data_IF_081056525342
#
_entry.id   IF_081056525342
#
_cell.length_a   1.000
_cell.length_b   1.000
_cell.length_c   1.000
_cell.angle_alpha   90.00
_cell.angle_beta   90.00
_cell.angle_gamma   90.00
#
_symmetry.space_group_name_H-M   'P 1'
#
loop_
_entity.id
_entity.type
_entity.pdbx_description
1 polymer ?
#
# COMPACT_ATOMS: atom_id res chain seq x y z
N UNK A 1 23.64 -13.09 -16.83
CA UNK A 1 22.06 -13.38 -16.91
C UNK A 1 21.00 -12.69 -16.40
N UNK A 2 20.86 -11.28 -16.72
CA UNK A 2 20.67 -9.79 -15.80
C UNK A 2 19.14 -10.34 -15.75
N UNK A 3 18.65 -10.40 -14.30
CA UNK A 3 17.55 -10.43 -13.09
C UNK A 3 16.75 -9.18 -13.64
N UNK A 4 16.05 -8.67 -14.63
CA UNK A 4 15.94 -7.67 -15.10
C UNK A 4 14.12 -7.76 -14.98
N UNK A 5 13.65 -6.76 -13.28
CA UNK A 5 12.66 -6.48 -13.02
C UNK A 5 11.53 -7.09 -13.04
N UNK A 6 11.35 -7.77 -12.19
CA UNK A 6 10.44 -9.04 -11.50
C UNK A 6 9.89 -8.08 -10.49
N UNK A 7 8.25 -7.75 -11.06
CA UNK A 7 7.81 -7.71 -8.93
C UNK A 7 7.14 -9.21 -8.68
N UNK A 8 7.64 -10.08 -8.13
CA UNK A 8 6.47 -11.69 -7.61
C UNK A 8 5.86 -10.90 -6.52
N UNK A 9 4.33 -10.41 -7.26
CA UNK A 9 3.66 -10.60 -6.09
C UNK A 9 3.68 -12.28 -5.59
N UNK A 10 3.19 -11.72 -3.81
CA UNK A 10 3.62 -13.12 -3.49
C UNK A 10 2.61 -13.95 -3.72
N UNK A 11 2.92 -15.41 -4.35
CA UNK A 11 2.06 -16.81 -5.21
C UNK A 11 1.08 -17.27 -4.36
N UNK A 12 0.79 -16.57 -2.80
CA UNK A 12 -0.46 -17.22 -1.86
C UNK A 12 -1.43 -15.98 -1.96
N UNK A 13 -2.38 -15.82 -3.05
CA UNK A 13 -3.98 -14.59 -2.03
C UNK A 13 -3.02 -13.26 -0.80
N UNK A 14 -4.78 -12.75 -0.92
CA UNK A 14 -4.34 -11.58 -0.12
C UNK A 14 -3.32 -11.08 0.72
N UNK A 15 -2.13 -10.91 0.24
CA UNK A 15 -0.93 -10.18 0.89
C UNK A 15 -1.08 -9.27 1.62
N UNK A 16 -1.28 -9.48 2.89
CA UNK A 16 -1.17 -7.96 3.57
C UNK A 16 0.20 -7.18 3.88
N UNK A 17 0.09 -6.17 3.01
CA UNK A 17 1.14 -5.19 2.46
C UNK A 17 0.83 -4.32 3.54
N UNK A 18 2.98 -5.05 4.38
CA UNK A 18 3.75 -3.75 5.05
C UNK A 18 4.12 -2.52 4.42
N UNK A 19 4.62 -1.82 5.24
CA UNK A 19 4.72 -0.41 4.54
C UNK A 19 6.07 -0.40 3.43
N UNK A 20 6.83 -1.72 2.91
CA UNK A 20 8.06 -1.90 2.23
C UNK A 20 7.37 -2.40 1.12
N UNK A 21 6.94 -2.89 0.58
CA UNK A 21 5.71 -3.83 -0.41
C UNK A 21 5.09 -2.69 -0.64
N UNK A 22 3.89 -2.06 0.09
CA UNK A 22 3.39 -0.82 -0.71
C UNK A 22 4.18 0.15 -1.50
N UNK A 23 5.83 0.55 -0.48
CA UNK A 23 6.65 1.34 -1.61
C UNK A 23 7.44 0.46 -2.87
N UNK A 24 7.80 -0.30 -2.25
CA UNK A 24 8.03 -1.26 -3.71
C UNK A 24 6.72 -1.19 -5.01
N UNK A 25 5.78 -1.75 -4.71
CA UNK A 25 4.57 -1.39 -5.55
C UNK A 25 4.07 -0.08 -5.89
N UNK A 26 4.41 1.27 -5.09
CA UNK A 26 4.03 2.42 -5.88
C UNK A 26 5.08 2.81 -6.94
N UNK A 27 6.59 2.71 -6.19
CA UNK A 27 7.61 2.93 -7.13
C UNK A 27 7.60 1.95 -8.60
N UNK A 28 6.93 0.77 -8.06
CA UNK A 28 6.75 0.08 -9.69
C UNK A 28 5.80 0.38 -10.26
N UNK A 29 4.51 0.79 -10.15
CA UNK A 29 3.77 1.88 -11.19
C UNK A 29 4.30 3.50 -11.25
N UNK A 30 4.96 3.99 -10.95
CA UNK A 30 5.54 5.53 -10.76
C UNK A 30 6.39 4.78 -12.24
N UNK A 31 6.75 3.75 -12.35
CA UNK A 31 8.72 3.53 -13.37
C UNK A 31 7.33 2.76 -14.42
N UNK A 32 6.20 2.33 -14.55
CA UNK A 32 5.10 2.15 -15.66
C UNK A 32 4.53 3.51 -16.17
N UNK A 33 4.11 4.40 -14.89
CA UNK A 33 3.64 5.79 -15.80
C UNK A 33 4.46 6.31 -16.71
N UNK A 34 5.99 6.31 -16.14
CA UNK A 34 6.75 7.07 -16.82
C UNK A 34 7.44 6.46 -18.27
N UNK A 35 6.28 5.67 -18.30
CA UNK A 35 7.08 4.92 -19.55
C UNK A 35 6.19 5.64 -21.05
N UNK A 36 6.42 6.28 -21.92
CA UNK A 36 5.59 6.70 -22.80
C UNK A 36 6.10 6.31 -23.97
N UNK A 37 5.10 5.31 -24.89
CA UNK A 37 5.59 4.90 -26.52
C UNK A 37 5.47 6.26 -27.60
N UNK A 38 5.94 6.52 -28.31
CA UNK A 38 5.93 7.96 -29.72
C UNK A 38 3.68 7.68 -30.21
N UNK A 39 3.99 6.80 -30.01
CA UNK A 39 2.00 6.13 -30.52
C UNK A 39 1.71 5.19 -29.54
N UNK A 40 0.55 4.50 -29.94
CA UNK A 40 -0.16 3.76 -29.63
C UNK A 40 0.29 2.36 -30.22
N UNK A 41 1.57 1.99 -29.01
CA UNK A 41 2.89 1.03 -29.15
C UNK A 41 2.75 0.59 -27.78
N UNK A 42 2.14 0.32 -26.52
CA UNK A 42 2.30 0.30 -25.37
C UNK A 42 1.06 -0.61 -24.87
N UNK A 43 1.56 -2.27 -25.16
CA UNK A 43 -0.18 -3.25 -24.72
C UNK A 43 0.31 -3.23 -23.36
N UNK A 44 -1.00 -3.43 -22.60
CA UNK A 44 -1.40 -3.68 -21.13
C UNK A 44 -2.70 -5.16 -21.12
N UNK A 45 -2.34 -5.52 -20.32
CA UNK A 45 -3.27 -7.00 -20.58
C UNK A 45 -3.75 -7.08 -19.07
N UNK A 46 -4.89 -7.10 -18.74
CA UNK A 46 -4.95 -7.67 -17.45
C UNK A 46 -6.21 -9.25 -17.52
N UNK A 47 -5.49 -9.75 -16.43
CA UNK A 47 -6.09 -11.27 -16.99
C UNK A 47 -7.19 -11.90 -15.83
N UNK A 48 -7.93 -12.09 -15.54
CA UNK A 48 -8.66 -12.76 -14.17
C UNK A 48 -8.30 -13.84 -14.03
N UNK A 49 -8.52 -14.21 -12.35
CA UNK A 49 -7.97 -15.79 -12.28
C UNK A 49 -9.15 -16.27 -13.09
N UNK A 50 -8.35 -18.09 -12.84
CA UNK A 50 -9.39 -18.94 -13.63
C UNK A 50 -9.47 -18.71 -15.42
N UNK A 51 -8.96 -17.84 -16.16
CA UNK A 51 -8.51 -17.91 -17.22
C UNK A 51 -7.49 -18.39 -17.51
N UNK A 52 -7.83 -19.53 -18.76
CA UNK A 52 -6.48 -19.71 -19.83
C UNK A 52 -5.85 -19.40 -20.28
N UNK A 53 -4.60 -19.58 -19.80
CA UNK A 53 -3.24 -18.50 -20.56
C UNK A 53 -3.53 -18.99 -22.28
N UNK A 54 -3.66 -20.27 -22.63
CA UNK A 54 -3.93 -20.53 -23.82
C UNK A 54 -4.94 -20.07 -24.53
N UNK A 55 -6.02 -19.79 -24.23
CA UNK A 55 -7.30 -19.07 -24.93
C UNK A 55 -6.76 -17.21 -24.54
N UNK A 56 -5.95 -16.70 -23.99
CA UNK A 56 -5.37 -15.13 -24.09
C UNK A 56 -4.39 -15.52 -24.86
N UNK A 57 -3.78 -16.47 -25.41
CA UNK A 57 -2.90 -16.15 -25.94
C UNK A 57 -3.41 -16.30 -27.49
N UNK A 58 -4.50 -16.70 -27.46
CA UNK A 58 -5.04 -17.26 -28.86
C UNK A 58 -6.17 -16.04 -29.27
N UNK A 59 -6.15 -15.19 -28.15
CA UNK A 59 -6.82 -13.92 -28.56
C UNK A 59 -5.75 -13.09 -28.92
N UNK A 60 -4.68 -12.81 -28.08
CA UNK A 60 -3.42 -12.15 -29.10
C UNK A 60 -2.83 -12.47 -29.90
N UNK A 61 -2.85 -13.57 -30.98
CA UNK A 61 -2.70 -13.74 -32.03
C UNK A 61 -3.83 -13.64 -32.86
N UNK A 62 -4.92 -12.95 -32.64
CA UNK A 62 -5.85 -12.25 -33.67
C UNK A 62 -6.07 -10.89 -33.44
N UNK A 63 -5.09 -10.25 -31.82
CA UNK A 63 -4.42 -9.04 -32.01
C UNK A 63 -3.47 -8.95 -32.73
N UNK A 64 -2.30 -9.62 -32.87
CA UNK A 64 -1.34 -9.38 -33.96
C UNK A 64 -1.69 -9.26 -35.55
N UNK A 65 -2.69 -10.81 -36.14
CA UNK A 65 -2.95 -10.20 -36.94
C UNK A 65 -3.53 -8.70 -37.16
N UNK A 66 -4.68 -8.72 -36.84
CA UNK A 66 -5.43 -6.95 -36.52
C UNK A 66 -4.21 -6.09 -36.78
N UNK A 67 -3.28 -6.15 -36.13
CA UNK A 67 -1.73 -4.92 -36.19
C UNK A 67 -1.18 -5.25 -36.97
N UNK A 68 -1.29 -6.24 -38.08
CA UNK A 68 -0.71 -6.05 -39.30
C UNK A 68 -1.76 -5.07 -40.33
N UNK A 69 -2.63 -4.61 -40.35
CA UNK A 69 -2.98 -3.93 -41.24
C UNK A 69 -3.07 -2.01 -40.83
N UNK A 70 -2.04 -1.67 -39.19
CA UNK A 70 -1.51 -0.49 -39.38
C UNK A 70 -0.77 0.02 -40.42
N UNK A 71 -1.36 1.15 -40.84
CA UNK A 71 -0.91 1.61 -41.90
C UNK A 71 0.70 2.36 -41.95
N UNK A 72 1.07 3.25 -40.43
CA UNK A 72 2.17 3.28 -40.21
C UNK A 72 3.16 2.63 -40.02
N UNK A 73 3.94 1.77 -40.98
CA UNK A 73 5.16 0.76 -40.27
C UNK A 73 6.01 0.54 -39.42
N UNK A 74 6.08 2.08 -38.92
CA UNK A 74 7.19 2.35 -37.44
C UNK A 74 6.19 1.67 -36.28
N UNK A 75 5.01 2.19 -36.33
CA UNK A 75 3.90 1.62 -35.35
C UNK A 75 3.53 0.13 -35.24
N UNK A 76 3.18 -0.06 -36.75
CA UNK A 76 2.89 -1.75 -36.91
C UNK A 76 4.00 -2.77 -36.29
N UNK A 77 5.35 -2.34 -36.79
CA UNK A 77 6.42 -3.16 -35.97
C UNK A 77 6.18 -3.13 -34.28
N UNK A 78 6.46 -1.65 -33.79
CA UNK A 78 6.14 -1.70 -32.55
C UNK A 78 5.37 -2.25 -31.68
N UNK A 79 3.88 -1.87 -32.28
CA UNK A 79 2.68 -2.82 -31.50
C UNK A 79 2.54 -4.74 -31.76
N UNK A 80 3.08 -4.85 -33.44
CA UNK A 80 3.64 -6.42 -33.51
C UNK A 80 4.50 -7.02 -32.10
N UNK A 81 5.66 -6.42 -32.53
CA UNK A 81 6.81 -6.77 -31.60
C UNK A 81 6.17 -6.70 -29.75
N UNK A 82 5.68 -5.61 -29.73
CA UNK A 82 4.94 -5.72 -28.16
C UNK A 82 4.12 -6.83 -27.91
N UNK A 83 2.89 -7.44 -28.59
CA UNK A 83 2.23 -8.06 -28.87
C UNK A 83 2.73 -9.27 -28.87
N UNK A 84 4.13 -10.16 -29.75
CA UNK A 84 5.08 -10.98 -29.36
C UNK A 84 5.52 -11.25 -28.31
N UNK A 85 6.13 -10.27 -27.57
CA UNK A 85 6.67 -10.24 -26.02
C UNK A 85 6.10 -10.94 -25.29
N UNK A 86 4.48 -9.90 -25.38
CA UNK A 86 3.67 -10.55 -24.37
C UNK A 86 3.05 -12.14 -24.11
N UNK A 87 3.37 -12.54 -25.82
CA UNK A 87 2.94 -13.85 -26.14
C UNK A 87 3.91 -14.79 -25.44
N UNK A 88 5.05 -14.70 -25.92
CA UNK A 88 6.32 -15.24 -25.44
C UNK A 88 6.39 -14.99 -23.47
N UNK A 89 5.94 -13.85 -22.90
CA UNK A 89 5.96 -13.66 -21.33
C UNK A 89 4.72 -15.05 -20.93
N UNK A 90 4.20 -14.73 -21.37
CA UNK A 90 2.67 -15.47 -21.05
C UNK A 90 2.71 -16.91 -20.73
N UNK A 91 3.61 -17.87 -22.19
CA UNK A 91 4.26 -19.03 -21.92
C UNK A 91 5.25 -19.15 -20.84
N UNK A 92 5.38 -18.15 -20.25
CA UNK A 92 6.31 -18.66 -18.43
C UNK A 92 5.27 -19.30 -17.82
N UNK A 93 3.48 -18.93 -18.01
CA UNK A 93 2.89 -19.29 -16.68
C UNK A 93 1.91 -20.53 -16.76
N UNK A 94 1.89 -21.42 -16.65
CA UNK A 94 0.76 -22.53 -16.45
C UNK A 94 -0.73 -21.93 -16.29
N UNK A 95 -1.13 -20.81 -16.06
CA UNK A 95 -2.12 -20.53 -15.58
C UNK A 95 -2.15 -19.36 -15.19
N UNK A 96 -3.15 -18.59 -14.81
CA UNK A 96 -3.28 -17.43 -14.15
C UNK A 96 -3.23 -16.80 -12.74
N UNK A 97 -2.88 -17.53 -11.66
CA UNK A 97 -2.66 -17.30 -10.38
C UNK A 97 -4.39 -17.01 -10.06
N UNK A 98 -3.92 -17.46 -8.88
CA UNK A 98 -5.52 -17.13 -8.03
C UNK A 98 -6.38 -15.86 -7.89
N UNK A 99 -5.52 -14.78 -8.02
CA UNK A 99 -5.83 -13.43 -7.96
C UNK A 99 -5.76 -12.92 -9.67
N UNK A 100 -5.48 -13.36 -10.53
CA UNK A 100 -5.32 -13.24 -12.26
C UNK A 100 -3.54 -12.76 -12.29
N UNK A 101 -3.39 -12.20 -13.39
CA UNK A 101 -2.08 -12.07 -13.75
C UNK A 101 -2.17 -10.79 -14.90
N UNK A 102 -1.26 -9.97 -14.89
CA UNK A 102 -1.19 -8.55 -15.55
C UNK A 102 0.28 -8.71 -16.11
N UNK A 103 -0.13 -8.36 -17.25
CA UNK A 103 1.36 -8.32 -18.34
C UNK A 103 1.39 -7.06 -19.24
N UNK A 104 2.42 -6.08 -18.93
CA UNK A 104 2.52 -4.56 -19.60
C UNK A 104 4.27 -5.43 -20.30
N UNK A 105 3.92 -4.56 -21.84
CA UNK A 105 4.60 -4.89 -23.00
C UNK A 105 5.13 -3.76 -24.10
N UNK A 106 6.00 -3.34 -24.24
CA UNK A 106 5.77 -2.19 -25.18
C UNK A 106 7.50 -2.00 -25.77
N UNK A 107 7.44 -1.37 -26.81
CA UNK A 107 8.95 -0.92 -27.25
C UNK A 107 8.48 0.62 -26.60
N UNK A 108 9.77 1.05 -26.40
CA UNK A 108 10.32 2.64 -25.07
C UNK A 108 11.58 3.03 -26.00
N UNK A 109 10.98 4.01 -26.45
CA UNK A 109 12.08 4.79 -27.52
C UNK A 109 13.45 5.29 -26.08
N UNK A 110 14.69 5.21 -26.57
CA UNK A 110 15.78 5.62 -25.95
C UNK A 110 16.20 6.99 -26.19
N UNK A 111 17.04 6.76 -27.73
CA UNK A 111 17.90 7.87 -28.27
C UNK A 111 17.25 8.05 -29.57
N UNK A 112 16.40 8.75 -30.13
CA UNK A 112 15.76 8.94 -31.54
C UNK A 112 15.39 7.78 -31.92
N UNK A 113 15.33 7.59 -33.43
CA UNK A 113 14.52 6.73 -33.98
C UNK A 113 15.03 5.50 -34.43
N UNK A 114 13.87 4.70 -33.94
CA UNK A 114 14.81 3.19 -34.53
C UNK A 114 15.54 2.08 -33.69
N UNK A 115 15.94 3.04 -32.15
CA UNK A 115 16.49 2.87 -30.82
C UNK A 115 15.45 2.23 -29.85
N UNK A 116 14.36 2.02 -30.25
CA UNK A 116 13.16 1.35 -29.39
C UNK A 116 13.60 -0.02 -28.58
N UNK A 117 13.70 -0.25 -27.11
CA UNK A 117 14.04 -1.32 -26.70
C UNK A 117 12.36 -1.60 -25.80
N UNK A 118 12.06 -3.23 -26.51
CA UNK A 118 11.04 -4.19 -26.24
C UNK A 118 11.61 -4.12 -24.15
N UNK A 119 10.48 -3.61 -23.28
CA UNK A 119 10.30 -4.02 -22.51
C UNK A 119 9.31 -5.25 -21.89
N UNK A 120 9.23 -5.98 -21.28
CA UNK A 120 7.95 -6.39 -20.74
C UNK A 120 8.76 -6.36 -18.82
N UNK A 121 7.25 -6.28 -18.71
CA UNK A 121 6.99 -6.76 -17.30
C UNK A 121 5.92 -7.68 -16.92
N UNK A 122 5.77 -8.49 -15.75
CA UNK A 122 4.12 -8.63 -15.51
C UNK A 122 3.86 -8.82 -14.01
N UNK A 123 3.11 -8.69 -13.55
CA UNK A 123 2.74 -9.24 -11.73
C UNK A 123 1.22 -10.04 -11.36
N UNK A 124 1.78 -10.41 -10.55
CA UNK A 124 0.49 -11.23 -9.63
C UNK A 124 -0.30 -10.01 -8.91
N UNK A 125 -1.43 -9.65 -9.20
CA UNK A 125 -1.79 -8.30 -8.44
C UNK A 125 -2.09 -9.00 -6.67
N UNK A 126 -2.04 -8.17 -5.49
CA UNK A 126 -2.32 -8.70 -4.59
C UNK A 126 -3.88 -9.39 -3.92
N UNK A 127 -5.02 -8.96 -4.70
CA UNK A 127 -6.41 -9.21 -4.78
C UNK A 127 -7.11 -9.40 -6.30
N UNK A 128 -7.50 -10.33 -6.40
CA UNK A 128 -8.26 -11.01 -7.68
C UNK A 128 -8.90 -9.65 -8.74
N UNK A 129 -8.36 -9.97 -9.36
CA UNK A 129 -8.87 -8.98 -10.41
C UNK A 129 -10.28 -9.66 -11.42
N UNK A 130 -11.16 -9.14 -11.15
CA UNK A 130 -12.76 -9.85 -11.73
C UNK A 130 -13.15 -9.50 -13.33
N UNK A 131 -12.25 -8.84 -14.42
CA UNK A 131 -12.16 -8.53 -15.45
C UNK A 131 -11.02 -8.87 -16.42
N UNK A 132 -11.33 -9.09 -17.52
CA UNK A 132 -10.23 -9.40 -18.72
C UNK A 132 -10.33 -7.97 -19.10
N UNK A 133 -9.01 -7.46 -19.63
CA UNK A 133 -8.87 -6.28 -20.47
C UNK A 133 -7.59 -6.29 -21.15
N UNK A 134 -7.78 -6.20 -22.83
CA UNK A 134 -6.54 -5.80 -23.70
C UNK A 134 -6.42 -4.14 -23.84
N UNK A 135 -5.30 -3.66 -23.64
CA UNK A 135 -5.59 -2.15 -24.41
C UNK A 135 -4.04 -1.93 -24.68
N UNK A 136 -3.88 -1.38 -25.99
CA UNK A 136 -3.06 -1.06 -26.68
C UNK A 136 -3.22 0.87 -26.67
N UNK A 137 -1.87 1.24 -26.35
CA UNK A 137 -2.04 2.73 -25.72
C UNK A 137 -0.28 3.61 -25.96
N UNK A 138 -0.41 4.67 -25.98
CA UNK A 138 1.00 5.17 -25.71
C UNK A 138 1.58 5.34 -24.16
N UNK A 139 0.61 4.83 -23.69
CA UNK A 139 0.90 4.51 -21.49
C UNK A 139 0.75 3.35 -21.88
N UNK A 140 0.72 2.52 -20.38
CA UNK A 140 0.45 1.62 -19.88
C UNK A 140 -0.57 2.22 -18.91
N UNK A 141 -1.87 1.34 -19.09
CA UNK A 141 -2.97 1.70 -17.95
C UNK A 141 -2.65 1.08 -16.66
N UNK A 142 -2.36 1.73 -16.14
CA UNK A 142 -2.44 1.02 -14.57
C UNK A 142 -3.16 1.48 -13.45
N UNK A 143 -4.31 2.24 -13.91
CA UNK A 143 -5.40 3.08 -12.92
C UNK A 143 -5.75 1.65 -12.28
N UNK A 144 -6.50 0.83 -12.73
CA UNK A 144 -6.71 -0.43 -11.66
C UNK A 144 -6.01 -0.61 -10.73
N UNK A 145 -4.66 -0.30 -10.49
CA UNK A 145 -3.36 -0.97 -10.04
C UNK A 145 -3.35 0.21 -8.48
N UNK A 146 -3.77 1.49 -9.12
CA UNK A 146 -3.71 2.26 -7.81
C UNK A 146 -4.54 2.09 -6.85
N UNK A 147 -5.71 1.61 -7.38
CA UNK A 147 -6.87 1.26 -6.07
C UNK A 147 -6.14 0.13 -5.30
N UNK A 148 -4.92 -0.78 -5.15
CA UNK A 148 -4.58 -1.42 -4.09
C UNK A 148 -3.65 -0.98 -3.69
N UNK A 149 -3.09 0.33 -3.80
CA UNK A 149 -2.12 1.28 -3.25
C UNK A 149 -2.94 2.18 -1.50
N UNK A 150 -4.44 2.03 -2.02
CA UNK A 150 -5.36 2.36 -1.08
C UNK A 150 -5.31 0.87 -0.07
N UNK A 151 -5.42 1.76 1.34
CA UNK A 151 -5.02 0.89 2.71
C UNK A 151 -6.81 0.18 2.90
N UNK A 152 -6.68 -1.27 2.90
CA UNK A 152 -7.98 -1.96 3.21
C UNK A 152 -7.90 -2.43 4.50
N UNK A 153 -7.36 -1.44 5.29
CA UNK A 153 -7.68 -1.71 6.96
C UNK A 153 -9.03 -2.43 6.85
N UNK A 154 -8.83 -3.94 7.59
CA UNK A 154 -10.13 -4.20 8.87
C UNK A 154 -10.69 -3.32 9.51
N UNK A 155 -12.11 -2.85 9.52
CA UNK A 155 -12.96 -1.97 10.88
C UNK A 155 -14.29 -2.80 11.05
N UNK A 156 -14.79 -2.50 12.09
CA UNK A 156 -15.68 -3.16 12.55
C UNK A 156 -17.11 -1.66 12.39
N UNK A 157 -17.84 -1.43 11.76
CA UNK A 157 -19.01 -0.68 11.67
C UNK A 157 -20.37 -1.10 12.59
N UNK A 158 -20.76 -0.51 13.20
CA UNK A 158 -22.62 -0.51 14.14
C UNK A 158 -23.09 0.89 13.87
N UNK A 159 -24.01 0.18 13.12
CA UNK A 159 -25.24 0.93 12.52
C UNK A 159 -26.34 0.96 13.63
N UNK A 160 -26.81 1.70 14.53
CA UNK A 160 -27.38 1.58 16.02
C UNK A 160 -28.84 2.80 15.78
N UNK A 161 -29.79 2.44 15.53
CA UNK A 161 -31.28 3.43 16.31
C UNK A 161 -31.96 2.33 17.21
N UNK A 162 -32.94 3.31 17.81
CA UNK A 162 -33.86 2.29 19.05
C UNK A 162 -35.06 1.60 18.28
N UNK A 163 -34.79 1.83 16.69
CA UNK A 163 -35.99 0.58 16.21
C UNK A 163 -35.09 -0.63 15.50
N UNK A 164 -33.95 -0.13 14.55
CA UNK A 164 -32.80 -1.17 14.07
C UNK A 164 -31.46 -0.92 14.60
N UNK A 165 -30.60 -1.96 13.95
CA UNK A 165 -29.06 -2.04 13.99
C UNK A 165 -28.65 -2.76 12.86
N UNK A 166 -27.70 -2.82 11.94
CA UNK A 166 -26.61 -3.83 11.58
C UNK A 166 -25.28 -3.46 12.06
N UNK A 167 -24.63 -4.49 11.86
CA UNK A 167 -23.07 -4.68 12.42
C UNK A 167 -22.67 -5.21 11.27
N UNK A 168 -22.06 -4.65 10.69
CA UNK A 168 -20.93 -4.88 9.65
C UNK A 168 -19.31 -4.89 9.98
N UNK A 169 -18.49 -6.01 9.50
CA UNK A 169 -17.27 -5.98 9.10
C UNK A 169 -16.73 -5.68 7.71
N UNK A 170 -16.05 -4.72 7.33
CA UNK A 170 -15.38 -4.23 6.26
C UNK A 170 -13.79 -4.26 6.18
N UNK A 171 -13.42 -5.13 5.03
CA UNK A 171 -12.24 -4.37 5.19
C UNK A 171 -11.87 -3.80 3.61
N UNK A 172 -11.31 -2.47 3.60
CA UNK A 172 -11.53 -1.02 2.70
C UNK A 172 -12.64 -0.87 3.00
N UNK A 173 -13.57 -0.79 1.22
CA UNK A 173 -14.26 -0.52 0.88
C UNK A 173 -15.67 -1.70 0.95
N UNK A 174 -15.01 -3.00 1.03
CA UNK A 174 -15.72 -4.34 0.86
C UNK A 174 -16.21 -4.71 2.36
N UNK A 175 -18.05 -4.58 2.07
CA UNK A 175 -18.30 -5.73 3.51
C UNK A 175 -17.86 -6.99 3.77
N UNK A 176 -17.24 -7.76 4.38
CA UNK A 176 -17.38 -8.79 4.67
C UNK A 176 -18.19 -9.54 4.92
N UNK A 177 -18.58 -9.43 6.28
CA UNK A 177 -19.96 -9.66 6.75
C UNK A 177 -20.74 -8.35 7.13
N UNK A 178 -22.34 -8.96 7.44
CA UNK A 178 -23.02 -8.43 7.22
C UNK A 178 -24.43 -8.25 8.00
N UNK A 179 -24.72 -8.23 9.12
CA UNK A 179 -26.28 -8.90 9.98
C UNK A 179 -26.76 -7.51 10.31
N UNK A 180 -28.30 -7.46 10.33
CA UNK A 180 -28.88 -6.77 10.36
C UNK A 180 -30.16 -7.42 12.10
N UNK A 181 -30.34 -6.40 12.61
CA UNK A 181 -31.15 -6.63 14.10
C UNK A 181 -32.25 -5.53 14.47
N UNK A 182 -33.44 -5.85 14.94
CA UNK A 182 -34.69 -4.74 15.03
C UNK A 182 -34.18 -5.32 16.86
N UNK A 183 -35.40 -4.20 16.65
CA UNK A 183 -35.31 -3.38 18.66
C UNK A 183 -36.39 -4.49 19.28
N UNK A 184 -37.39 -5.08 18.14
CA UNK A 184 -39.21 -5.30 19.04
C UNK A 184 -39.52 -4.22 20.02
N UNK A 185 -39.37 -2.80 20.12
CA UNK A 185 -39.43 -2.20 21.17
C UNK A 185 -40.67 -1.28 20.86
N UNK A 186 -41.90 -1.22 21.50
CA UNK A 186 -43.02 -0.42 21.05
C UNK A 186 -42.30 1.02 20.85
N UNK A 187 -42.95 1.57 19.92
CA UNK A 187 -43.33 2.85 19.55
C UNK A 187 -43.18 3.31 20.91
N UNK A 188 -43.08 5.25 20.81
CA UNK A 188 -43.77 6.19 22.18
C UNK A 188 -44.68 6.24 21.49
N UNK A 189 -45.55 6.02 23.24
CA UNK A 189 -46.85 5.80 23.36
C UNK A 189 -47.18 7.93 23.55
N UNK A 190 -48.26 7.92 22.77
CA UNK A 190 -48.75 9.61 22.78
C UNK A 190 -50.06 10.22 24.24
N UNK A 191 -50.60 8.52 24.83
CA UNK A 191 -51.03 9.03 25.92
C UNK A 191 -50.43 9.55 26.98
N UNK A 192 -51.10 11.01 27.79
CA UNK A 192 -50.66 10.97 28.96
C UNK A 192 -51.59 10.64 29.79
N UNK A 193 -51.03 9.83 31.05
CA UNK A 193 -51.38 9.77 33.07
C UNK A 193 -50.89 9.47 33.86
N UNK A 194 -51.58 8.21 34.97
CA UNK A 194 -50.61 8.26 35.95
C UNK A 194 -49.88 7.42 35.65
N UNK A 195 -49.76 6.45 34.92
CA UNK A 195 -48.91 5.09 34.34
C UNK A 195 -47.88 5.38 33.26
N UNK A 196 -47.70 6.76 32.60
CA UNK A 196 -46.64 7.32 31.67
C UNK A 196 -45.28 7.09 31.76
N UNK A 197 -45.24 7.32 33.24
CA UNK A 197 -43.85 7.18 33.74
C UNK A 197 -43.32 5.67 33.82
N UNK A 198 -44.51 5.05 34.34
CA UNK A 198 -44.33 3.15 34.31
C UNK A 198 -43.96 2.75 32.75
N UNK A 199 -44.46 3.50 31.63
CA UNK A 199 -44.50 3.22 30.57
C UNK A 199 -43.32 3.19 29.90
N UNK A 200 -42.41 4.30 30.39
CA UNK A 200 -41.31 5.50 29.89
C UNK A 200 -39.67 4.14 30.79
N UNK A 201 -40.08 4.10 31.99
CA UNK A 201 -39.04 2.75 32.87
C UNK A 201 -39.14 1.97 31.85
N UNK A 202 -40.54 0.92 31.62
CA UNK A 202 -40.26 -0.40 31.05
C UNK A 202 -39.79 -0.32 29.65
N UNK A 203 -40.31 1.40 28.78
CA UNK A 203 -39.34 0.84 27.43
C UNK A 203 -38.13 1.60 27.57
N UNK A 204 -36.88 2.29 28.99
CA UNK A 204 -36.10 2.38 28.84
C UNK A 204 -35.16 1.01 29.81
N UNK A 205 -35.49 -0.07 30.05
CA UNK A 205 -35.78 -1.19 30.62
C UNK A 205 -35.26 -2.26 28.90
N UNK A 206 -36.31 -1.84 28.19
CA UNK A 206 -36.08 -2.54 27.06
C UNK A 206 -35.01 -2.09 25.95
N UNK A 207 -34.75 -1.10 26.04
CA UNK A 207 -33.55 -0.65 25.36
C UNK A 207 -32.28 -0.81 25.61
N UNK A 208 -32.01 -0.37 27.28
CA UNK A 208 -30.98 -0.95 27.75
C UNK A 208 -30.50 -2.88 27.46
N UNK A 209 -31.59 -3.70 27.60
CA UNK A 209 -32.04 -4.88 26.98
C UNK A 209 -31.51 -5.28 25.67
N UNK A 210 -31.90 -4.22 24.75
CA UNK A 210 -31.60 -4.26 23.76
C UNK A 210 -30.00 -4.08 22.83
N UNK A 211 -29.88 -2.93 23.55
CA UNK A 211 -28.13 -2.28 23.64
C UNK A 211 -27.01 -3.83 24.02
N UNK A 212 -27.34 -4.42 24.90
CA UNK A 212 -26.67 -5.12 26.03
C UNK A 212 -26.69 -6.53 24.71
N UNK A 213 -27.64 -6.82 23.93
CA UNK A 213 -27.80 -8.11 23.09
C UNK A 213 -27.21 -7.82 22.17
N UNK A 214 -27.13 -6.35 21.62
CA UNK A 214 -26.49 -5.75 20.12
C UNK A 214 -25.19 -5.83 20.54
N UNK A 215 -24.48 -5.13 21.72
CA UNK A 215 -23.57 -5.15 22.39
C UNK A 215 -22.83 -6.71 22.05
N UNK A 216 -23.08 -8.22 22.61
CA UNK A 216 -22.99 -8.91 22.61
C UNK A 216 -22.90 -9.95 21.16
N UNK A 217 -23.29 -9.49 20.14
CA UNK A 217 -23.56 -10.18 18.84
C UNK A 217 -22.14 -8.65 18.32
N UNK A 218 -21.77 -7.62 18.36
CA UNK A 218 -20.84 -7.18 18.58
C UNK A 218 -19.19 -7.56 18.75
N UNK A 219 -19.45 -7.82 19.72
CA UNK A 219 -18.43 -8.72 20.37
C UNK A 219 -17.85 -10.05 19.86
N UNK A 220 -19.06 -10.86 19.41
CA UNK A 220 -18.72 -12.35 19.09
C UNK A 220 -18.25 -11.84 17.25
N UNK A 221 -19.05 -11.14 16.96
CA UNK A 221 -18.67 -10.84 15.38
C UNK A 221 -16.85 -10.13 15.39
N UNK A 222 -16.33 -9.14 16.16
CA UNK A 222 -15.12 -8.33 15.78
C UNK A 222 -14.17 -9.12 16.60
N UNK A 223 -14.46 -9.76 17.88
CA UNK A 223 -13.36 -10.85 18.54
C UNK A 223 -13.15 -11.99 17.16
N UNK A 224 -13.63 -12.39 16.18
CA UNK A 224 -13.45 -13.28 15.62
C UNK A 224 -12.31 -12.39 14.20
N UNK A 225 -12.10 -11.25 13.99
CA UNK A 225 -11.39 -10.52 13.59
C UNK A 225 -10.18 -9.78 14.39
N UNK A 226 -8.98 -10.72 14.70
CA UNK A 226 -8.19 -10.42 15.24
C UNK A 226 -7.19 -8.88 14.64
N UNK A 227 -7.23 -8.61 13.45
CA UNK A 227 -6.34 -7.59 12.48
C UNK A 227 -7.46 -6.51 12.77
N UNK A 228 -8.59 -6.17 13.08
CA UNK A 228 -9.57 -5.46 13.42
C UNK A 228 -8.78 -3.94 13.98
N UNK A 229 -8.83 -2.84 13.33
CA UNK A 229 -8.38 -1.58 13.85
C UNK A 229 -8.81 -0.46 14.36
N UNK A 230 -10.24 -0.68 13.98
CA UNK A 230 -11.70 0.53 14.46
C UNK A 230 -12.67 -0.31 14.46
N UNK A 231 -13.34 0.24 15.39
CA UNK A 231 -14.94 0.11 15.55
C UNK A 231 -15.58 1.85 15.13
N UNK A 232 -16.42 1.43 14.53
CA UNK A 232 -17.64 3.04 14.09
C UNK A 232 -18.86 2.68 14.66
N UNK A 233 -19.01 3.26 15.33
CA UNK A 233 -20.51 3.32 16.07
C UNK A 233 -20.96 4.81 15.03
N UNK A 234 -22.25 4.36 14.01
CA UNK A 234 -22.92 4.93 13.34
C UNK A 234 -24.86 4.97 13.72
N UNK A 235 -25.10 6.45 13.69
CA UNK A 235 -26.60 6.13 14.05
C UNK A 235 -26.82 7.90 14.20
N UNK A 236 -28.18 7.85 13.87
CA UNK A 236 -28.69 9.26 13.68
C UNK A 236 -29.21 9.42 15.18
N UNK A 237 -28.97 10.92 15.54
CA UNK A 237 -29.08 11.65 16.94
C UNK A 237 -28.40 10.77 18.26
N UNK A 238 -28.46 11.24 19.33
CA UNK A 238 -27.69 10.62 20.75
C UNK A 238 -27.88 8.84 21.26
N UNK A 239 -28.62 8.17 19.97
CA UNK A 239 -28.52 6.91 20.36
C UNK A 239 -27.08 6.02 20.31
N UNK A 240 -26.32 6.26 19.11
CA UNK A 240 -25.21 5.40 19.52
C UNK A 240 -24.07 6.09 20.46
N UNK A 241 -24.23 6.99 20.96
CA UNK A 241 -23.20 7.63 22.23
C UNK A 241 -24.02 6.98 23.41
N UNK A 242 -25.29 6.38 23.72
CA UNK A 242 -25.96 5.35 24.74
C UNK A 242 -25.64 4.38 24.33
N UNK A 243 -25.80 4.05 23.69
CA UNK A 243 -24.99 2.69 23.59
C UNK A 243 -24.01 2.31 23.92
N UNK A 244 -22.91 3.01 23.28
CA UNK A 244 -21.79 2.99 23.16
C UNK A 244 -21.17 3.08 24.93
N UNK A 245 -21.87 3.84 25.61
CA UNK A 245 -21.90 3.73 26.85
C UNK A 245 -22.31 2.94 27.94
N UNK A 246 -23.87 2.42 27.45
CA UNK A 246 -24.40 1.34 28.36
C UNK A 246 -24.41 0.35 27.25
N UNK A 247 -24.03 -0.36 26.07
CA UNK A 247 -24.08 -1.61 25.63
C UNK A 247 -22.95 -2.96 26.02
N UNK A 248 -22.39 -2.29 26.96
CA UNK A 248 -21.70 -3.20 27.43
C UNK A 248 -20.26 -3.93 26.51
N UNK A 249 -19.70 -3.19 25.29
CA UNK A 249 -18.52 -3.48 24.53
C UNK A 249 -17.50 -3.92 24.95
N UNK A 250 -17.02 -5.20 24.55
CA UNK A 250 -15.60 -5.58 25.12
C UNK A 250 -14.54 -4.43 25.72
N UNK A 251 -13.71 -4.84 26.24
CA UNK A 251 -13.07 -3.70 26.43
C UNK A 251 -12.03 -3.33 25.58
N UNK A 252 -11.26 -4.80 24.94
CA UNK A 252 -10.54 -4.26 23.76
C UNK A 252 -10.84 -3.86 22.92
N UNK A 253 -12.01 -3.18 22.34
CA UNK A 253 -12.65 -2.37 21.60
C UNK A 253 -12.86 -0.68 21.73
N UNK A 254 -12.53 -0.83 23.25
CA UNK A 254 -13.22 0.35 23.03
C UNK A 254 -12.17 1.54 22.99
N UNK A 255 -10.83 1.40 22.89
CA UNK A 255 -9.89 2.44 22.33
C UNK A 255 -9.95 2.31 21.03
N UNK A 256 -10.20 1.79 20.03
CA UNK A 256 -10.84 1.66 18.65
C UNK A 256 -12.54 1.96 18.34
N UNK A 257 -13.54 2.57 19.39
CA UNK A 257 -14.45 3.36 18.83
C UNK A 257 -14.15 4.83 18.45
N UNK A 258 -15.09 4.72 17.26
CA UNK A 258 -15.36 6.13 16.68
C UNK A 258 -16.81 6.44 16.34
N UNK A 259 -17.20 7.92 17.20
CA UNK A 259 -18.80 7.77 16.66
C UNK A 259 -18.79 8.58 15.28
N UNK A 260 -19.55 8.21 14.87
CA UNK A 260 -20.00 8.94 13.18
C UNK A 260 -21.63 9.41 13.60
N UNK A 261 -21.69 10.71 12.91
CA UNK A 261 -23.49 10.61 12.48
C UNK A 261 -23.96 10.34 11.31
N UNK A 262 -24.69 9.49 11.41
CA UNK A 262 -25.30 9.31 9.91
C UNK A 262 -27.00 9.62 9.98
N UNK A 263 -27.48 9.60 8.75
CA UNK A 263 -28.69 9.79 8.54
C UNK A 263 -29.45 8.97 8.38
N UNK A 264 -29.24 7.54 8.31
CA UNK A 264 -29.75 6.51 8.25
C UNK A 264 -29.19 5.38 9.54
N UNK A 265 -29.71 4.26 10.28
CA UNK A 265 -29.24 3.78 10.46
C UNK A 265 -29.67 1.91 9.94
N UNK A 266 -29.84 0.90 10.62
CA UNK A 266 -29.61 -0.59 9.94
C UNK A 266 -28.67 -0.30 8.78
N UNK A 267 -29.10 -1.48 7.79
CA UNK A 267 -28.11 -1.60 6.59
C UNK A 267 -27.26 -0.36 6.15
N UNK A 268 -28.78 0.61 5.81
CA UNK A 268 -28.66 1.88 5.04
C UNK A 268 -27.27 3.08 5.54
N UNK A 269 -27.90 3.09 7.06
CA UNK A 269 -26.92 3.43 7.93
C UNK A 269 -24.91 2.98 7.90
N UNK A 270 -24.79 1.60 7.72
CA UNK A 270 -23.46 1.06 7.37
C UNK A 270 -22.80 1.61 5.96
N UNK A 271 -23.65 1.88 5.10
CA UNK A 271 -23.60 2.21 3.57
C UNK A 271 -22.79 3.71 4.29
N UNK A 272 -23.77 4.68 4.64
CA UNK A 272 -23.59 5.86 4.84
C UNK A 272 -22.25 6.01 5.59
N UNK A 273 -22.13 5.14 6.81
CA UNK A 273 -20.64 4.96 7.52
C UNK A 273 -20.01 4.48 6.99
N UNK A 274 -19.66 3.69 5.91
CA UNK A 274 -18.55 3.37 4.62
C UNK A 274 -18.24 4.54 4.35
N UNK A 275 -18.93 5.53 3.65
CA UNK A 275 -18.18 6.52 2.89
C UNK A 275 -17.74 7.99 4.04
N UNK A 276 -18.21 7.81 5.07
CA UNK A 276 -17.61 8.74 5.79
C UNK A 276 -16.53 8.24 6.42
N UNK A 277 -16.13 6.91 6.68
CA UNK A 277 -15.06 6.17 7.36
C UNK A 277 -13.93 6.05 7.03
N UNK A 278 -14.12 6.58 5.13
CA UNK A 278 -12.55 6.93 4.46
C UNK A 278 -11.85 8.01 5.14
N UNK A 279 -12.21 9.01 5.63
CA UNK A 279 -11.41 10.13 6.13
C UNK A 279 -10.77 9.57 7.74
N UNK A 280 -11.46 8.74 8.39
CA UNK A 280 -11.04 8.46 9.66
C UNK A 280 -10.00 7.44 9.80
N UNK A 281 -9.97 6.24 8.39
CA UNK A 281 -9.36 5.36 8.60
C UNK A 281 -8.06 6.02 7.36
N UNK A 282 -8.30 7.10 6.99
CA UNK A 282 -6.13 7.88 6.29
C UNK A 282 -5.94 8.87 7.72
N UNK A 283 -6.95 8.94 8.87
CA UNK A 283 -5.83 9.42 9.79
C UNK A 283 -5.12 8.31 10.66
N UNK A 284 -5.60 7.39 10.73
CA UNK A 284 -5.08 6.26 11.38
C UNK A 284 -4.10 6.05 11.60
N UNK A 285 -4.06 5.90 9.73
CA UNK A 285 -2.41 6.01 9.47
C UNK A 285 -1.00 7.13 9.86
N UNK A 286 -1.34 8.43 9.77
CA UNK A 286 -1.01 9.63 9.86
C UNK A 286 -0.83 9.32 11.69
N UNK A 287 -1.45 8.50 12.46
CA UNK A 287 -2.01 8.48 14.12
C UNK A 287 -0.54 7.66 14.42
N UNK A 288 -0.40 6.13 13.07
CA UNK A 288 0.75 5.41 13.79
C UNK A 288 1.98 5.70 13.52
N UNK A 289 2.02 6.64 12.33
CA UNK A 289 3.60 7.01 11.30
C UNK A 289 3.80 8.27 12.58
N UNK A 290 2.88 9.13 13.72
CA UNK A 290 3.64 10.16 14.48
C UNK A 290 3.49 9.50 15.61
N UNK A 291 2.58 8.57 16.28
CA UNK A 291 3.45 7.59 17.25
C UNK A 291 4.42 6.58 17.20
N UNK A 292 5.01 5.97 16.16
CA UNK A 292 6.00 5.79 16.10
C UNK A 292 7.14 7.29 15.71
N UNK A 293 7.38 8.04 15.26
CA UNK A 293 8.40 9.11 15.21
C UNK A 293 8.16 10.04 16.80
N UNK A 294 6.93 9.94 17.64
CA UNK A 294 6.92 10.19 19.02
C UNK A 294 7.64 9.19 19.80
N UNK A 295 7.66 8.02 19.54
CA UNK A 295 8.64 7.09 20.24
C UNK A 295 9.86 6.88 19.93
N UNK A 296 10.31 7.62 18.78
CA UNK A 296 11.75 7.60 18.74
C UNK A 296 12.26 8.91 19.43
N UNK A 297 11.20 9.99 19.30
CA UNK A 297 12.20 11.25 20.04
C UNK A 297 12.04 11.00 21.20
N UNK A 298 11.13 10.26 22.13
CA UNK A 298 11.20 10.06 23.15
C UNK A 298 12.45 9.16 23.49
N UNK A 299 12.95 8.08 23.04
CA UNK A 299 14.12 6.91 23.60
C UNK A 299 15.14 7.72 22.90
N UNK A 300 14.97 8.30 21.88
CA UNK A 300 16.64 10.24 22.34
C UNK A 300 16.97 10.22 23.19
N UNK A 301 15.54 10.81 23.98
CA UNK A 301 16.28 11.82 25.19
C UNK A 301 16.27 10.94 26.24
N UNK A 302 15.33 9.25 26.57
CA UNK A 302 15.75 9.04 27.97
C UNK A 302 16.38 7.72 27.80
N UNK A 303 16.62 6.87 26.57
CA UNK A 303 17.55 5.61 26.63
C UNK A 303 18.60 5.56 25.82
N UNK A 304 18.88 6.63 25.22
CA UNK A 304 19.85 6.24 24.03
C UNK A 304 20.12 5.14 23.34
N UNK A 305 18.58 4.69 22.96
CA UNK A 305 18.97 3.25 22.62
C UNK A 305 18.66 3.55 20.71
N UNK A 306 18.55 4.75 20.29
CA UNK A 306 18.15 5.54 19.09
C UNK A 306 19.48 5.49 18.16
N UNK A 307 20.07 5.02 17.12
CA UNK A 307 20.87 5.62 16.54
C UNK A 307 20.16 6.66 14.93
N UNK A 308 21.09 7.51 14.59
CA UNK A 308 20.26 7.94 13.24
C UNK A 308 21.12 8.69 12.60
N UNK A 309 21.24 9.61 11.43
CA UNK A 309 22.71 9.55 10.32
C UNK A 309 22.65 7.93 9.98
N UNK A 310 22.84 8.59 8.68
CA UNK A 310 23.16 6.93 7.88
C UNK A 310 24.61 6.16 8.15
N UNK A 311 25.46 6.84 8.49
CA UNK A 311 26.40 6.01 8.88
C UNK A 311 26.66 5.00 9.99
N UNK A 312 25.98 6.01 11.20
CA UNK A 312 25.69 5.28 12.51
C UNK A 312 24.91 3.71 12.24
N UNK A 313 23.55 4.40 11.16
CA UNK A 313 22.55 3.45 10.72
C UNK A 313 23.46 1.86 10.81
N UNK A 314 24.07 2.17 9.29
CA UNK A 314 24.99 1.31 8.60
C UNK A 314 25.62 0.70 9.40
N UNK A 315 26.49 1.28 10.42
CA UNK A 315 27.35 0.90 11.24
C UNK A 315 26.47 -0.15 12.49
N UNK A 316 25.08 -0.11 12.70
CA UNK A 316 24.38 -0.64 13.48
C UNK A 316 23.30 -1.92 12.77
N UNK A 317 23.41 -1.77 11.88
CA UNK A 317 22.81 -2.30 10.57
C UNK A 317 23.71 -3.90 10.18
N UNK A 318 24.67 -3.63 10.06
CA UNK A 318 26.02 -4.41 10.10
C UNK A 318 26.23 -5.21 10.98
N UNK A 319 26.24 -4.22 12.60
CA UNK A 319 26.39 -5.26 13.82
C UNK A 319 25.05 -5.91 14.17
N UNK A 320 23.87 -6.36 13.11
CA UNK A 320 22.99 -6.60 13.37
C UNK A 320 22.22 -5.97 15.19
N UNK A 321 22.78 -4.64 15.42
CA UNK A 321 22.06 -4.30 16.38
C UNK A 321 20.21 -3.57 16.66
N UNK A 322 20.30 -2.91 15.13
CA UNK A 322 19.01 -2.86 15.42
C UNK A 322 17.98 -3.61 15.38
N UNK A 323 16.85 -2.72 16.09
CA UNK A 323 15.45 -4.06 16.05
C UNK A 323 14.36 -3.05 14.70
N UNK A 324 14.47 -1.97 14.80
CA UNK A 324 13.47 -1.68 13.99
C UNK A 324 14.36 -0.48 13.29
N UNK A 325 14.31 -0.72 12.07
CA UNK A 325 15.02 0.28 10.62
C UNK A 325 13.04 1.35 10.68
N UNK A 326 13.75 2.61 10.69
CA UNK A 326 12.68 3.37 9.95
C UNK A 326 13.12 4.42 8.86
N UNK A 327 12.65 4.68 7.92
CA UNK A 327 13.02 5.03 7.01
C UNK A 327 12.10 6.34 6.29
N UNK A 328 12.39 7.52 5.92
CA UNK A 328 11.73 8.13 5.15
C UNK A 328 11.13 7.78 3.90
N UNK A 329 9.82 7.81 3.19
CA UNK A 329 9.43 7.80 2.21
C UNK A 329 9.86 8.38 1.07
N UNK A 330 10.52 9.88 1.52
CA UNK A 330 10.47 11.31 0.28
C UNK A 330 12.48 11.16 0.54
N UNK A 331 13.26 10.00 0.84
CA UNK A 331 14.29 10.15 0.76
C UNK A 331 14.77 10.35 -0.68
N UNK A 332 15.54 11.31 -1.34
CA UNK A 332 16.19 11.66 -2.25
C UNK A 332 17.63 11.43 -2.53
N UNK A 333 18.02 10.62 -1.82
CA UNK A 333 19.23 10.11 -1.94
C UNK A 333 19.84 8.83 -2.96
N UNK A 334 21.26 9.03 -3.92
CA UNK A 334 21.49 7.83 -4.20
C UNK A 334 22.64 7.36 -3.79
N UNK A 335 23.03 5.96 -3.99
CA UNK A 335 24.12 5.39 -3.72
C UNK A 335 25.00 5.37 -5.11
N UNK A 336 26.11 5.90 -5.54
CA UNK A 336 26.72 5.65 -6.39
C UNK A 336 27.92 4.85 -5.77
N UNK A 337 28.49 3.33 -6.58
CA UNK A 337 29.45 3.11 -6.74
C UNK A 337 30.22 3.54 -8.28
N UNK A 338 31.48 3.57 -8.31
CA UNK A 338 32.18 3.90 -9.04
C UNK A 338 34.00 3.09 -9.13
N UNK A 339 34.10 2.32 -10.08
CA UNK A 339 35.91 2.03 -9.71
C UNK A 339 36.60 2.79 -11.16
N UNK A 340 37.79 2.49 -10.65
CA UNK A 340 38.86 3.34 -11.54
C UNK A 340 39.07 2.19 -13.16
N UNK A 341 39.17 2.70 -14.05
CA UNK A 341 39.19 1.88 -15.00
C UNK A 341 40.43 0.94 -15.30
N UNK A 342 41.85 1.91 -14.81
CA UNK A 342 43.28 1.23 -14.47
C UNK A 342 43.55 0.78 -13.30
N UNK A 343 42.85 0.40 -12.27
CA UNK A 343 43.27 -0.10 -11.12
C UNK A 343 41.88 -0.63 -10.18
N UNK A 344 42.43 -1.26 -9.34
CA UNK A 344 41.49 -1.81 -8.35
C UNK A 344 40.42 -1.18 -7.47
N UNK A 345 40.68 0.60 -7.72
CA UNK A 345 39.90 1.82 -6.98
C UNK A 345 38.77 1.62 -6.84
N UNK A 346 38.75 1.21 -5.78
CA UNK A 346 36.76 1.74 -6.04
C UNK A 346 36.23 2.69 -4.90
N UNK A 347 35.07 3.51 -4.95
CA UNK A 347 34.56 3.96 -4.12
C UNK A 347 32.94 4.08 -4.00
N UNK A 348 32.38 4.78 -2.89
CA UNK A 348 30.60 4.53 -2.62
C UNK A 348 30.83 5.91 -2.32
N UNK A 349 29.86 6.57 -3.20
CA UNK A 349 29.22 7.81 -3.01
C UNK A 349 27.99 8.00 -2.51
N UNK A 350 27.07 8.77 -1.94
CA UNK A 350 25.94 9.11 -1.70
C UNK A 350 25.64 10.82 -2.03
N UNK A 351 24.76 11.01 -2.86
CA UNK A 351 24.11 12.46 -3.32
C UNK A 351 22.78 12.27 -3.55
N UNK A 352 22.38 13.80 -3.43
CA UNK A 352 20.79 13.94 -4.01
C UNK A 352 20.46 13.95 -5.10
N UNK A 353 19.28 13.15 -5.53
CA UNK A 353 19.27 12.86 -7.14
C UNK A 353 19.14 13.99 -7.77
N UNK A 354 19.36 15.77 -7.24
CA UNK A 354 19.58 17.04 -8.11
C UNK A 354 20.96 17.07 -8.38
N UNK A 355 22.19 16.55 -6.96
CA UNK A 355 23.54 16.64 -7.23
C UNK A 355 24.01 15.76 -7.93
N UNK A 356 23.26 14.23 -8.41
CA UNK A 356 24.19 13.40 -8.94
C UNK A 356 23.73 13.74 -10.71
N UNK A 357 22.56 14.45 -10.69
CA UNK A 357 23.13 15.14 -12.46
C UNK A 357 24.19 15.69 -12.82
N UNK A 358 24.39 16.93 -11.85
CA UNK A 358 25.68 17.79 -11.60
C UNK A 358 27.06 17.11 -11.94
N UNK A 359 26.57 16.60 -10.24
CA UNK A 359 28.75 15.63 -9.96
C UNK A 359 28.88 14.35 -10.50
N UNK A 360 28.47 13.59 -10.99
CA UNK A 360 28.29 12.47 -11.24
C UNK A 360 29.20 12.69 -12.84
N UNK A 361 29.11 13.10 -14.09
CA UNK A 361 29.90 13.56 -14.61
C UNK A 361 31.07 14.07 -14.31
N UNK A 362 31.63 15.17 -13.75
CA UNK A 362 32.45 15.52 -13.47
C UNK A 362 33.52 14.38 -12.29
N UNK A 363 32.69 13.55 -11.55
CA UNK A 363 33.03 12.23 -10.83
C UNK A 363 33.82 11.48 -11.80
N UNK A 364 33.03 10.93 -12.73
CA UNK A 364 32.99 10.00 -13.52
C UNK A 364 35.16 10.58 -14.70
N UNK A 365 35.01 12.02 -14.69
CA UNK A 365 35.55 12.31 -15.11
C UNK A 365 36.94 12.71 -14.15
N UNK A 366 37.03 12.28 -13.31
CA UNK A 366 38.32 12.60 -12.25
C UNK A 366 39.82 12.19 -12.02
N UNK A 367 40.26 12.66 -11.51
CA UNK A 367 41.92 11.66 -11.43
C UNK A 367 41.53 10.42 -10.37
N UNK A 368 41.83 9.25 -10.46
CA UNK A 368 41.91 7.84 -9.61
C UNK A 368 43.00 8.70 -8.74
N UNK A 369 42.59 8.74 -7.17
CA UNK A 369 43.84 9.13 -5.96
C UNK A 369 44.84 7.61 -6.20
N UNK A 370 44.50 6.90 -6.68
CA UNK A 370 45.71 5.66 -6.12
C UNK A 370 46.58 5.73 -7.58
N UNK A 371 45.98 5.79 -8.45
CA UNK A 371 46.95 5.88 -9.81
C UNK A 371 47.21 6.78 -10.65
N UNK A 372 46.56 7.76 -10.52
CA UNK A 372 46.76 9.29 -11.14
C UNK A 372 45.66 9.23 -12.45
N UNK A 373 45.36 7.68 -13.06
CA UNK A 373 44.38 7.05 -14.48
C UNK A 373 43.23 8.57 -14.33
N UNK A 374 43.14 9.54 -15.76
CA UNK A 374 41.66 9.61 -15.86
C UNK A 374 40.74 8.82 -16.12
N UNK A 375 39.33 9.44 -15.14
CA UNK A 375 38.17 8.34 -15.98
C UNK A 375 38.20 7.26 -14.76
N UNK A 376 36.42 6.90 -14.17
CA UNK A 376 36.49 6.25 -13.77
C UNK A 376 34.91 5.45 -14.22
N UNK A 377 34.93 4.25 -14.31
CA UNK A 377 34.05 3.37 -14.70
C UNK A 377 32.23 3.76 -13.32
N UNK A 378 31.24 3.83 -13.86
CA UNK A 378 29.72 3.87 -13.01
C UNK A 378 29.49 2.35 -12.91
N UNK A 379 29.77 1.68 -11.48
CA UNK A 379 29.82 -0.08 -11.35
C UNK A 379 28.26 -0.17 -11.36
N UNK A 380 27.35 0.97 -10.18
CA UNK A 380 26.34 0.70 -10.10
C UNK A 380 25.70 2.22 -9.80
N UNK A 381 24.31 2.76 -9.86
CA UNK A 381 23.68 3.87 -9.18
C UNK A 381 22.27 3.03 -8.52
N UNK A 382 22.10 3.06 -7.64
CA UNK A 382 20.69 3.02 -6.57
C UNK A 382 20.26 3.99 -6.10
N UNK A 383 18.73 4.06 -5.69
CA UNK A 383 18.56 4.54 -5.01
C UNK A 383 18.47 3.90 -3.19
N UNK A 384 19.28 5.09 -2.22
CA UNK A 384 19.21 4.47 -1.01
C UNK A 384 18.63 4.00 -0.08
N UNK A 385 17.29 4.11 -0.29
CA UNK A 385 15.93 3.19 0.32
C UNK A 385 16.17 1.79 -0.71
N UNK A 386 16.44 1.87 -1.30
CA UNK A 386 16.52 0.56 -2.20
C UNK A 386 17.62 -0.72 -1.29
N UNK A 387 18.77 0.43 -1.44
CA UNK A 387 20.40 -0.48 -0.74
C UNK A 387 19.89 -0.43 0.73
N UNK A 388 19.28 0.68 1.54
CA UNK A 388 19.08 0.09 3.33
C UNK A 388 17.81 -0.94 3.19
N UNK A 389 16.91 -1.01 2.21
CA UNK A 389 15.81 -2.22 2.62
C UNK A 389 16.79 -3.31 1.86
N UNK A 390 17.75 -3.74 1.20
CA UNK A 390 18.45 -4.87 1.25
C UNK A 390 19.28 -5.12 2.48
N UNK A 391 19.88 -3.89 2.83
CA UNK A 391 20.96 -4.44 4.09
C UNK A 391 20.12 -4.57 5.51
N UNK A 392 18.68 -4.23 5.45
CA UNK A 392 17.95 -4.45 6.18
C UNK A 392 17.22 -5.90 6.00
N UNK A 393 16.83 -6.67 5.04
CA UNK A 393 16.60 -8.19 4.63
C UNK A 393 17.62 -9.01 5.19
N UNK A 394 19.52 -8.65 4.64
CA UNK A 394 20.88 -9.09 5.35
C UNK A 394 20.53 -8.94 6.68
N UNK A 395 20.63 -8.37 6.93
CA UNK A 395 20.14 -8.27 8.67
C UNK A 395 18.98 -9.15 9.77
N UNK A 396 17.95 -9.13 9.00
CA UNK A 396 17.00 -9.35 9.41
C UNK A 396 16.13 -8.55 10.70
N UNK A 397 16.48 -7.65 9.90
CA UNK A 397 15.93 -6.12 10.51
C UNK A 397 14.34 -5.81 10.15
N UNK A 398 13.54 -5.43 11.15
CA UNK A 398 12.44 -5.29 10.81
C UNK A 398 12.38 -3.51 10.08
N UNK A 399 11.58 -3.40 9.25
CA UNK A 399 11.22 -1.95 8.49
C UNK A 399 10.25 -1.27 8.68
N UNK A 400 9.94 -0.44 8.84
CA UNK A 400 9.02 0.65 8.77
C UNK A 400 9.23 2.05 8.39
N UNK A 401 8.58 2.16 7.10
CA UNK A 401 8.31 3.41 6.41
C UNK A 401 7.36 4.56 6.58
N UNK A 402 8.05 5.65 6.98
CA UNK A 402 7.15 6.63 6.78
C UNK A 402 6.82 7.84 6.17
N UNK A 403 5.55 8.60 6.11
CA UNK A 403 5.73 9.73 4.62
C UNK A 403 5.66 11.13 5.62
N UNK A 404 6.08 11.85 4.79
CA UNK A 404 6.32 13.07 5.15
C UNK A 404 5.70 14.36 4.65
N UNK A 405 3.96 13.96 4.65
CA UNK A 405 2.70 14.09 4.32
C UNK A 405 2.04 14.78 5.78
N UNK A 406 2.74 14.55 6.59
CA UNK A 406 2.00 15.34 8.32
C UNK A 406 3.47 16.01 8.77
N UNK A 407 3.12 16.54 9.33
CA UNK A 407 4.40 17.00 10.51
C UNK A 407 5.28 16.72 10.98
N UNK A 408 4.75 15.03 11.78
CA UNK A 408 5.99 14.48 12.60
C UNK A 408 6.99 14.12 11.75
N UNK A 409 6.28 13.16 10.46
CA UNK A 409 7.20 13.07 9.34
C UNK A 409 7.87 13.89 8.64
N UNK A 410 8.11 15.38 8.49
CA UNK A 410 8.91 16.04 8.33
C UNK A 410 9.57 16.71 9.23
N UNK A 411 9.30 16.45 10.35
CA UNK A 411 10.52 16.78 11.11
C UNK A 411 11.37 15.77 11.21
N UNK A 412 11.10 13.85 11.35
CA UNK A 412 11.89 12.94 11.17
C UNK A 412 12.81 13.03 9.72
N UNK A 413 11.94 13.74 8.52
CA UNK A 413 12.88 13.41 7.53
C UNK A 413 14.28 15.15 7.63
N UNK A 414 14.03 15.80 8.28
CA UNK A 414 14.62 17.31 8.52
C UNK A 414 15.62 17.04 9.36
N UNK A 415 15.02 16.23 11.13
CA UNK A 415 16.05 16.02 11.92
C UNK A 415 16.68 14.65 11.98
N UNK A 416 16.24 13.58 11.78
CA UNK A 416 16.96 12.65 11.26
C UNK A 416 18.07 12.42 10.12
N UNK A 417 17.37 13.41 8.87
CA UNK A 417 17.89 13.20 7.46
C UNK A 417 16.89 11.82 6.87
N UNK A 418 15.99 11.72 7.32
CA UNK A 418 15.09 10.57 6.73
C UNK A 418 15.22 8.88 7.67
N UNK A 419 16.51 8.81 7.83
CA UNK A 419 16.90 7.39 8.59
C UNK A 419 17.71 7.72 10.46
N UNK A 420 16.54 6.59 10.53
CA UNK A 420 16.63 6.43 12.01
C UNK A 420 16.63 4.75 12.10
N UNK A 421 17.53 4.14 13.21
CA UNK A 421 17.40 2.80 13.75
C UNK A 421 17.17 3.02 15.81
N UNK A 422 15.91 2.32 15.79
CA UNK A 422 15.73 1.98 17.35
C UNK A 422 16.62 0.17 17.48
N UNK A 423 18.12 0.51 18.33
CA UNK A 423 18.77 -0.35 18.63
C UNK A 423 17.28 -2.00 19.48
N UNK A 424 17.93 -2.72 19.62
CA UNK A 424 17.58 -3.71 20.57
C UNK A 424 17.76 -3.25 21.74
N UNK A 425 16.97 -3.42 22.75
CA UNK A 425 17.36 -3.21 23.90
C UNK A 425 18.43 -4.18 24.22
N UNK A 426 19.68 -3.51 25.31
CA UNK A 426 19.98 -4.04 25.73
C UNK A 426 19.65 -5.10 27.01
N UNK A 427 19.44 -5.95 26.89
CA UNK A 427 19.02 -6.74 27.89
C UNK A 427 19.73 -6.32 28.85
N UNK A 428 19.46 -6.20 30.36
CA UNK A 428 19.75 -6.48 31.87
C UNK A 428 20.00 -7.83 31.91
#
# INVERSE_FOLDING_TARGET
MKRRRIWVGTENGIAKWDSVERYKFRRFLETLESRSGRGTELVTLYIPPGKRIDEVIGYLRQELATASNIKSKGTRKAVMDAIESAIQRLKLFKDSGPNGLIVFSGAIPQNGEGTEKIEVYHLFPPEPINFFLYRCDSKFYVDPLKDFLKERETYGVISVDNEDAAIAVLRGKAIVELRSYTSGIPGKHRAGGQSSRRFERLRDQALQEYYSRLAEHANEIFLSYPDLKAVIVAGPGPTKEVFVKEGKLHYSLRDKIHIIDTSYSGEEGVREAIDRAADILSNLRLVRERRLVDELMRRVTSQNSVVYGLDSVRQALRGRQVELLVISEEIDLVEIKYGCLNCEFEATEILGEQELVVELPKKLSGKCPKCGSQGFRLVSQERLIEVLLREAEESRTRVELVSSRHEAGEMFLRTFGGVAGILKGSGR
#
